data_IF_441477246351
#
_entry.id   IF_441477246351
#
_cell.length_a   1.000
_cell.length_b   1.000
_cell.length_c   1.000
_cell.angle_alpha   90.00
_cell.angle_beta   90.00
_cell.angle_gamma   90.00
#
_symmetry.space_group_name_H-M   'P 1'
#
loop_
_entity.id
_entity.type
_entity.pdbx_description
1 polymer ?
#
# COMPACT_ATOMS: atom_id res chain seq x y z
N UNK A 1 25.90 10.85 18.42
CA UNK A 1 25.60 10.24 19.73
C UNK A 1 27.47 10.97 20.04
N UNK A 2 27.00 11.05 21.53
CA UNK A 2 29.03 11.84 21.93
C UNK A 2 28.79 10.91 22.52
N UNK A 3 30.12 10.66 22.65
CA UNK A 3 31.50 9.33 22.74
C UNK A 3 30.53 8.99 24.31
N UNK A 4 30.64 9.80 25.38
CA UNK A 4 29.74 9.53 26.71
C UNK A 4 28.72 9.27 26.86
N UNK A 5 27.44 9.09 25.73
CA UNK A 5 26.82 8.35 25.70
C UNK A 5 27.07 7.00 25.41
N UNK A 6 27.88 6.62 24.37
CA UNK A 6 27.69 5.43 23.93
C UNK A 6 28.99 4.10 25.57
N UNK A 7 29.36 5.03 25.94
CA UNK A 7 30.27 4.82 27.31
C UNK A 7 29.48 4.46 28.37
N UNK A 8 28.39 5.15 28.87
CA UNK A 8 26.99 4.75 29.49
C UNK A 8 26.29 3.30 29.35
N UNK A 9 26.08 3.29 28.36
CA UNK A 9 25.36 2.46 27.58
C UNK A 9 26.07 1.15 27.62
N UNK A 10 27.15 1.08 27.42
CA UNK A 10 27.93 -0.35 27.52
C UNK A 10 28.16 -1.09 28.89
N UNK A 11 28.10 -0.11 30.29
CA UNK A 11 28.01 -0.32 31.31
C UNK A 11 26.82 -0.70 32.00
N UNK A 12 25.38 -0.65 30.87
CA UNK A 12 24.59 -1.49 31.37
C UNK A 12 24.30 -2.60 30.99
N UNK A 13 23.35 -3.47 32.01
CA UNK A 13 22.76 -4.78 31.16
C UNK A 13 22.19 -4.82 30.20
N UNK A 14 21.91 -5.99 29.16
CA UNK A 14 21.95 -6.02 28.00
C UNK A 14 20.07 -5.56 27.97
N UNK A 15 19.64 -6.05 28.76
CA UNK A 15 18.09 -5.73 29.10
C UNK A 15 17.64 -4.41 29.64
N UNK A 16 18.48 -3.80 30.14
CA UNK A 16 18.43 -2.08 30.54
C UNK A 16 18.32 -1.64 29.39
N UNK A 17 19.55 -1.75 28.98
CA UNK A 17 19.91 -0.98 27.69
C UNK A 17 18.42 -1.13 26.06
N UNK A 18 18.20 -2.19 26.07
CA UNK A 18 16.84 -2.65 25.37
C UNK A 18 15.46 -1.90 26.00
N UNK A 19 15.03 -1.51 27.43
CA UNK A 19 14.08 -1.20 27.35
C UNK A 19 14.41 0.48 27.47
N UNK A 20 15.73 1.63 27.54
CA UNK A 20 15.75 2.43 27.28
C UNK A 20 15.29 2.79 25.59
N UNK A 21 16.13 1.79 24.70
CA UNK A 21 15.95 2.24 23.77
C UNK A 21 14.42 2.46 23.12
N UNK A 22 13.89 1.18 23.77
CA UNK A 22 12.49 0.99 23.07
C UNK A 22 11.77 1.65 24.13
N UNK A 23 11.69 2.41 25.60
CA UNK A 23 11.08 3.61 26.16
C UNK A 23 11.43 5.15 25.05
N UNK A 24 13.07 4.91 24.05
CA UNK A 24 13.45 6.23 23.52
C UNK A 24 12.37 5.92 21.67
N UNK A 25 12.68 4.63 21.74
CA UNK A 25 11.47 4.66 20.41
C UNK A 25 9.73 4.88 20.54
N UNK A 26 9.29 4.55 21.68
CA UNK A 26 7.99 4.70 22.20
C UNK A 26 7.99 6.00 22.49
N UNK A 27 8.55 7.20 22.76
CA UNK A 27 8.39 8.17 23.02
C UNK A 27 8.59 9.29 21.44
N UNK A 28 9.57 8.57 20.49
CA UNK A 28 9.59 9.02 19.22
C UNK A 28 7.97 9.26 18.69
N UNK A 29 7.65 7.83 18.22
CA UNK A 29 6.62 7.35 17.94
C UNK A 29 5.33 8.35 18.30
N UNK A 30 5.31 8.44 19.72
CA UNK A 30 4.09 9.66 20.59
C UNK A 30 3.90 10.79 20.29
N UNK A 31 5.41 10.95 19.68
CA UNK A 31 5.69 13.10 19.25
C UNK A 31 5.23 12.64 17.51
N UNK A 32 5.31 11.44 16.78
CA UNK A 32 5.38 11.64 15.34
C UNK A 32 3.78 11.15 15.55
N UNK A 33 3.34 10.55 15.97
CA UNK A 33 1.38 10.19 16.33
C UNK A 33 0.67 11.35 16.54
N UNK A 34 1.24 11.94 17.78
CA UNK A 34 0.14 13.24 18.31
C UNK A 34 0.82 14.25 18.04
N UNK A 35 2.13 14.85 16.87
CA UNK A 35 2.38 15.93 17.06
C UNK A 35 1.74 16.89 16.05
N UNK A 36 2.56 17.99 15.90
CA UNK A 36 1.69 19.46 14.91
C UNK A 36 1.56 18.79 13.59
N UNK A 37 2.30 18.05 12.88
CA UNK A 37 2.40 17.71 11.62
C UNK A 37 1.26 16.40 11.54
N UNK A 38 1.06 15.47 12.34
CA UNK A 38 0.19 14.65 12.39
C UNK A 38 -1.47 15.17 12.67
N UNK A 39 -1.45 15.83 13.16
CA UNK A 39 -3.26 16.65 13.78
C UNK A 39 -2.90 17.38 12.48
N UNK A 40 -2.13 17.89 11.84
CA UNK A 40 -2.28 19.10 10.48
C UNK A 40 -3.12 17.72 9.33
N UNK A 41 -1.84 17.27 9.18
CA UNK A 41 -2.52 15.52 8.47
C UNK A 41 -3.90 15.41 8.68
N UNK A 42 -4.35 14.57 10.04
CA UNK A 42 -5.61 14.68 10.24
C UNK A 42 -6.88 15.40 9.56
N UNK A 43 -6.57 16.78 9.95
CA UNK A 43 -7.50 17.89 9.96
C UNK A 43 -7.85 18.02 8.36
N UNK A 44 -6.62 17.72 7.31
CA UNK A 44 -7.12 17.28 6.18
C UNK A 44 -7.76 16.34 5.10
N UNK A 45 -8.22 15.47 6.12
CA UNK A 45 -8.43 14.11 5.57
C UNK A 45 -10.30 14.21 6.21
N UNK A 46 -11.02 13.57 5.29
CA UNK A 46 -12.63 14.04 6.11
C UNK A 46 -13.08 12.78 5.89
N UNK A 47 -13.88 11.73 6.06
CA UNK A 47 -14.64 11.06 5.36
C UNK A 47 -16.09 10.87 5.81
N UNK A 48 -17.38 11.65 5.02
CA UNK A 48 -18.36 11.96 5.51
C UNK A 48 -19.41 11.06 5.56
N UNK A 49 -20.26 10.14 6.62
CA UNK A 49 -21.06 9.69 6.75
C UNK A 49 -20.67 7.94 7.12
N UNK A 50 -18.98 7.97 7.56
CA UNK A 50 -19.11 6.94 8.71
C UNK A 50 -18.91 6.53 9.53
N UNK A 51 -19.46 5.11 9.61
CA UNK A 51 -20.29 4.67 11.01
C UNK A 51 -19.69 4.70 11.98
N UNK A 52 -19.91 4.83 13.39
CA UNK A 52 -19.27 4.86 14.22
C UNK A 52 -19.99 3.16 14.91
N UNK A 53 -19.02 2.37 15.68
CA UNK A 53 -19.43 1.02 16.18
C UNK A 53 -18.65 0.20 16.88
N UNK A 54 -19.40 -0.51 17.62
CA UNK A 54 -18.56 -1.52 18.48
C UNK A 54 -18.10 -2.08 17.63
N UNK A 55 -16.68 -2.88 18.14
CA UNK A 55 -15.73 -3.91 17.13
C UNK A 55 -16.77 -5.22 16.77
N UNK A 56 -16.95 -5.24 15.79
CA UNK A 56 -17.48 -6.80 15.53
C UNK A 56 -16.31 -7.93 15.19
N UNK A 57 -15.85 -8.39 15.94
CA UNK A 57 -15.32 -10.02 15.66
C UNK A 57 -14.88 -10.23 14.02
N UNK A 58 -14.01 -10.39 13.71
CA UNK A 58 -13.84 -11.00 12.40
C UNK A 58 -14.21 -9.63 10.90
N UNK A 59 -14.28 -8.51 11.89
CA UNK A 59 -14.97 -7.72 10.46
C UNK A 59 -13.72 -6.99 9.81
N UNK A 60 -13.28 -7.20 8.57
CA UNK A 60 -11.97 -7.10 7.93
C UNK A 60 -12.71 -5.48 7.24
N UNK A 61 -11.51 -4.65 7.58
CA UNK A 61 -11.81 -3.22 6.78
C UNK A 61 -10.94 -2.78 6.05
N UNK A 62 -11.04 -2.52 4.56
CA UNK A 62 -9.90 -1.69 3.80
C UNK A 62 -9.48 -0.68 4.18
N UNK A 63 -7.97 -0.21 4.15
CA UNK A 63 -8.03 1.74 4.07
C UNK A 63 -7.19 1.74 2.94
N UNK A 64 -7.62 2.75 1.71
CA UNK A 64 -6.57 3.09 0.66
C UNK A 64 -6.56 4.92 0.57
N UNK A 65 -5.28 5.36 0.23
CA UNK A 65 -5.81 6.92 -0.82
C UNK A 65 -5.40 6.90 -2.06
N UNK A 66 -6.26 7.24 -2.87
CA UNK A 66 -5.98 7.13 -4.38
C UNK A 66 -5.71 8.81 -5.17
N UNK A 67 -5.11 9.10 -5.88
CA UNK A 67 -4.79 9.89 -6.99
C UNK A 67 -4.61 9.08 -8.17
N UNK A 68 -5.37 9.86 -9.06
CA UNK A 68 -5.23 10.04 -10.32
C UNK A 68 -4.98 8.12 -10.95
N UNK A 69 -5.63 7.84 -10.76
CA UNK A 69 -6.09 5.94 -10.91
C UNK A 69 -7.54 5.46 -11.22
N UNK A 70 -8.00 6.38 -12.18
CA UNK A 70 -9.16 6.41 -12.99
C UNK A 70 -9.25 5.07 -13.40
N UNK A 71 -8.01 4.33 -14.00
CA UNK A 71 -8.22 3.64 -15.11
C UNK A 71 -8.26 2.04 -14.46
N UNK A 72 -7.82 1.80 -13.46
CA UNK A 72 -7.94 0.84 -11.92
C UNK A 72 -8.79 0.46 -10.97
N UNK A 73 -9.11 1.76 -10.29
CA UNK A 73 -9.66 2.04 -8.86
C UNK A 73 -11.04 1.42 -8.67
N UNK A 74 -11.82 1.30 -9.81
CA UNK A 74 -13.28 0.25 -9.76
C UNK A 74 -12.95 -0.56 -9.70
N UNK A 75 -11.90 -1.35 -10.57
CA UNK A 75 -11.44 -2.81 -10.63
C UNK A 75 -10.87 -3.23 -8.98
N UNK A 76 -10.01 -2.11 -8.50
CA UNK A 76 -9.44 -2.42 -7.14
C UNK A 76 -10.48 -2.27 -5.87
N UNK A 77 -11.39 -1.95 -5.92
CA UNK A 77 -12.56 -1.64 -4.45
C UNK A 77 -13.24 -2.60 -4.84
N UNK A 78 -13.97 -2.91 -5.84
CA UNK A 78 -14.61 -4.29 -6.19
C UNK A 78 -14.60 -5.43 -5.93
N UNK A 79 -12.24 -5.69 -6.37
CA UNK A 79 -11.91 -6.92 -6.00
C UNK A 79 -11.97 -7.12 -4.67
N UNK A 80 -11.81 -6.20 -3.60
CA UNK A 80 -11.14 -6.02 -2.57
C UNK A 80 -12.48 -6.33 -1.92
N UNK A 81 -13.86 -5.82 -2.46
CA UNK A 81 -14.80 -5.67 -1.74
C UNK A 81 -15.42 -7.45 -1.80
N UNK A 82 -15.17 -7.99 -2.95
CA UNK A 82 -15.31 -9.64 -3.43
C UNK A 82 -14.11 -10.32 -2.55
N UNK A 83 -12.92 -9.99 -2.31
CA UNK A 83 -12.06 -10.69 -0.72
C UNK A 83 -12.98 -10.78 0.55
N UNK A 84 -14.07 -10.33 0.64
CA UNK A 84 -14.94 -10.38 1.85
C UNK A 84 -14.65 -9.14 2.67
N UNK A 85 -14.50 -8.08 2.38
CA UNK A 85 -14.16 -6.96 2.99
C UNK A 85 -15.19 -6.31 3.54
N UNK A 86 -15.72 -5.91 4.71
CA UNK A 86 -17.14 -5.72 5.30
C UNK A 86 -16.88 -4.15 5.10
N UNK A 87 -15.58 -2.94 4.74
CA UNK A 87 -15.93 -1.57 4.48
C UNK A 87 -14.76 -1.66 3.91
N UNK A 88 -14.94 -0.48 3.12
CA UNK A 88 -12.99 -0.20 2.29
C UNK A 88 -13.48 1.93 2.68
N UNK A 89 -12.62 2.03 3.21
CA UNK A 89 -12.62 3.82 3.13
C UNK A 89 -11.69 3.45 2.55
N UNK A 90 -11.61 4.69 1.00
CA UNK A 90 -11.51 5.42 0.07
C UNK A 90 -10.88 7.38 0.05
N UNK A 91 -9.75 7.54 0.36
CA UNK A 91 -9.89 8.87 0.34
C UNK A 91 -9.24 9.46 -0.65
N UNK A 92 -9.91 10.43 -1.97
CA UNK A 92 -9.22 10.74 -2.84
C UNK A 92 -8.45 12.29 -2.35
N UNK A 93 -7.16 12.10 -3.37
CA UNK A 93 -5.69 13.19 -2.64
C UNK A 93 -5.88 14.13 -3.98
N UNK A 94 -6.71 14.84 -3.83
CA UNK A 94 -6.92 15.98 -5.45
C UNK A 94 -6.60 15.33 -6.11
N UNK A 95 -7.14 14.19 -6.91
CA UNK A 95 -7.40 13.72 -8.39
C UNK A 95 -7.42 15.04 -9.68
N UNK A 96 -7.14 15.16 -10.19
CA UNK A 96 -7.11 15.62 -11.68
C UNK A 96 -8.36 14.87 -12.91
N UNK A 97 -8.05 13.27 -12.77
CA UNK A 97 -9.01 12.84 -13.22
C UNK A 97 -10.27 12.23 -13.09
N UNK A 98 -10.45 11.04 -13.60
CA UNK A 98 -12.46 10.18 -13.33
C UNK A 98 -11.94 9.72 -11.82
N UNK A 99 -10.90 9.69 -11.38
CA UNK A 99 -10.88 8.72 -10.32
C UNK A 99 -12.26 9.45 -9.00
N UNK A 100 -12.18 10.70 -8.80
CA UNK A 100 -13.20 10.79 -7.89
C UNK A 100 -14.62 10.88 -8.39
N UNK A 101 -14.85 10.52 -9.25
CA UNK A 101 -15.87 10.50 -10.03
C UNK A 101 -16.60 8.69 -9.66
N UNK A 102 -15.53 8.45 -10.02
CA UNK A 102 -15.65 6.83 -10.15
C UNK A 102 -15.79 6.47 -8.59
N UNK A 103 -15.33 7.05 -7.49
CA UNK A 103 -15.44 6.60 -6.47
C UNK A 103 -16.82 6.98 -5.72
N UNK A 104 -17.50 8.35 -6.05
CA UNK A 104 -18.44 8.88 -5.54
C UNK A 104 -19.66 7.74 -6.50
N UNK A 105 -19.41 6.90 -7.69
CA UNK A 105 -20.12 6.05 -7.85
C UNK A 105 -20.31 5.24 -7.63
N UNK A 106 -18.84 4.11 -7.03
CA UNK A 106 -19.00 3.10 -6.09
C UNK A 106 -19.54 3.51 -4.59
N UNK A 107 -19.67 4.09 -4.27
CA UNK A 107 -20.16 4.58 -3.18
C UNK A 107 -21.48 4.49 -2.89
N UNK A 108 -22.45 5.46 -4.07
CA UNK A 108 -23.45 5.14 -4.32
C UNK A 108 -24.02 3.53 -4.72
N UNK A 109 -23.45 2.93 -5.38
CA UNK A 109 -23.89 1.30 -5.69
C UNK A 109 -22.98 0.38 -4.53
N UNK A 110 -22.31 0.92 -3.28
CA UNK A 110 -22.55 0.16 -2.23
C UNK A 110 -22.28 0.38 -0.95
N UNK A 111 -23.01 0.07 0.33
CA UNK A 111 -22.82 1.02 0.97
C UNK A 111 -21.65 0.38 1.84
N UNK A 112 -21.03 -0.61 1.60
CA UNK A 112 -19.42 -0.77 2.27
C UNK A 112 -18.01 0.62 1.64
N UNK A 113 -18.64 0.99 0.91
CA UNK A 113 -17.16 2.13 0.13
C UNK A 113 -17.91 3.80 0.58
N UNK A 114 -16.67 4.09 1.70
CA UNK A 114 -16.86 5.04 2.18
C UNK A 114 -15.69 5.91 1.56
N UNK A 115 -16.30 6.98 0.98
CA UNK A 115 -15.72 7.84 -0.23
C UNK A 115 -15.02 8.95 0.83
N UNK A 116 -13.89 9.73 1.33
CA UNK A 116 -13.26 10.44 1.72
C UNK A 116 -12.40 11.46 1.09
N UNK A 117 -12.04 12.99 1.11
CA UNK A 117 -11.05 13.51 0.82
C UNK A 117 -9.71 13.88 1.47
N UNK A 118 -8.26 14.08 0.96
CA UNK A 118 -7.35 14.16 1.77
C UNK A 118 -6.56 15.52 0.78
N UNK A 119 -6.94 16.53 1.53
CA UNK A 119 -6.01 17.86 1.02
C UNK A 119 -4.62 17.72 1.04
N UNK A 120 -4.25 16.89 1.59
CA UNK A 120 -2.61 16.83 2.44
C UNK A 120 -1.59 16.77 0.77
N UNK A 121 -1.00 17.70 0.44
CA UNK A 121 -0.33 17.51 -0.84
C UNK A 121 0.81 16.63 -0.22
N UNK A 122 1.60 16.68 0.59
CA UNK A 122 2.92 16.54 1.05
C UNK A 122 2.68 14.58 1.21
N UNK A 123 3.93 14.26 1.23
CA UNK A 123 4.12 12.02 1.30
C UNK A 123 4.00 12.13 2.72
N UNK A 124 2.78 11.88 2.92
CA UNK A 124 3.09 11.24 4.40
C UNK A 124 2.29 10.25 4.82
N UNK A 125 2.65 9.19 3.48
CA UNK A 125 1.47 8.03 3.53
C UNK A 125 1.50 7.22 4.62
N UNK A 126 2.17 7.11 5.56
CA UNK A 126 2.30 6.22 6.84
C UNK A 126 1.59 6.91 7.95
N UNK A 127 1.68 8.20 8.35
CA UNK A 127 0.36 8.90 8.80
C UNK A 127 -0.42 9.59 8.53
N UNK A 128 -1.16 8.98 7.22
CA UNK A 128 -2.74 9.03 6.90
C UNK A 128 -3.12 7.12 6.54
N UNK A 129 -2.38 6.44 6.63
CA UNK A 129 -2.93 5.65 6.77
C UNK A 129 -3.34 4.98 8.01
N UNK A 130 -2.59 5.84 8.55
CA UNK A 130 -2.30 5.33 10.14
C UNK A 130 -3.84 5.98 10.86
N UNK A 131 -4.03 7.37 10.06
CA UNK A 131 -5.34 8.07 10.51
C UNK A 131 -6.81 7.28 9.61
N UNK A 132 -6.87 6.71 8.71
CA UNK A 132 -7.59 5.39 7.78
C UNK A 132 -7.50 4.86 8.56
N UNK A 133 -7.15 3.64 9.37
CA UNK A 133 -6.83 2.57 10.11
C UNK A 133 -7.30 3.17 11.51
N UNK A 134 -7.29 3.89 12.26
CA UNK A 134 -8.00 5.06 13.33
C UNK A 134 -10.05 4.64 12.97
N UNK A 135 -9.98 5.54 11.96
CA UNK A 135 -11.33 5.80 11.30
C UNK A 135 -11.98 4.03 11.46
N UNK A 136 -10.93 3.58 10.50
CA UNK A 136 -12.09 2.27 10.17
C UNK A 136 -11.81 0.99 11.84
N UNK A 137 -10.78 1.43 12.59
CA UNK A 137 -11.35 1.16 14.30
C UNK A 137 -12.45 2.04 14.89
N UNK A 138 -12.85 2.96 15.04
CA UNK A 138 -14.06 3.62 15.10
C UNK A 138 -14.88 3.37 14.53
N UNK A 139 -15.24 2.59 12.82
CA UNK A 139 -16.20 2.05 12.23
C UNK A 139 -16.47 0.64 12.92
N UNK A 140 -16.12 -0.39 13.91
CA UNK A 140 -15.97 -2.04 13.88
C UNK A 140 -14.94 -2.52 13.54
N UNK A 141 -14.07 -1.74 13.06
CA UNK A 141 -13.17 -3.08 11.95
C UNK A 141 -12.44 -3.94 13.01
N UNK A 142 -12.66 -4.95 12.82
CA UNK A 142 -11.59 -6.10 13.97
C UNK A 142 -10.22 -6.26 13.37
N UNK A 143 -9.89 -6.17 12.02
CA UNK A 143 -8.78 -5.99 11.30
C UNK A 143 -8.88 -4.67 10.32
N UNK A 144 -7.66 -4.61 10.00
CA UNK A 144 -7.52 -3.51 8.97
C UNK A 144 -6.59 -3.84 7.91
N UNK A 145 -6.44 -3.55 6.79
CA UNK A 145 -5.87 -4.21 5.52
C UNK A 145 -5.34 -2.90 4.70
N UNK A 146 -4.65 -1.87 5.23
CA UNK A 146 -4.37 -0.97 4.09
C UNK A 146 -3.89 -1.39 3.05
N UNK A 147 -3.94 -0.97 1.64
CA UNK A 147 -4.14 -1.46 0.29
C UNK A 147 -3.46 0.23 -0.37
N UNK A 148 -2.79 -0.38 -1.50
CA UNK A 148 -2.80 0.87 -2.76
C UNK A 148 -3.90 0.47 -3.88
N UNK A 149 -4.26 1.61 -4.80
CA UNK A 149 -5.24 1.77 -5.53
C UNK A 149 -4.94 0.56 -6.38
N UNK A 150 -3.49 0.56 -6.88
CA UNK A 150 -3.59 -0.36 -7.58
C UNK A 150 -2.87 -2.04 -7.10
N UNK A 151 -3.23 -2.29 -5.78
CA UNK A 151 -3.20 -3.61 -5.29
C UNK A 151 -4.81 -4.53 -5.57
N UNK A 152 -4.13 -6.07 -5.72
CA UNK A 152 -5.46 -7.26 -5.64
C UNK A 152 -4.64 -7.75 -4.83
N UNK A 153 -5.69 -7.91 -3.78
CA UNK A 153 -4.91 -8.87 -2.80
C UNK A 153 -5.87 -10.65 -2.20
N UNK A 154 -5.02 -11.43 -2.66
CA UNK A 154 -5.64 -13.02 -2.10
C UNK A 154 -5.45 -13.36 -1.10
N UNK A 155 -6.17 -14.88 -0.53
CA UNK A 155 -5.83 -15.57 0.00
C UNK A 155 -5.40 -17.22 -0.83
N UNK A 156 -5.32 -17.97 -0.23
CA UNK A 156 -5.30 -19.15 -0.78
C UNK A 156 -6.51 -20.13 -0.62
N UNK A 157 -7.07 -20.54 -1.47
CA UNK A 157 -8.37 -21.35 -0.88
C UNK A 157 -9.26 -20.77 -0.49
N UNK A 158 -9.11 -19.17 -0.17
CA UNK A 158 -10.32 -18.32 0.40
C UNK A 158 -10.39 -17.30 0.16
N UNK A 159 -11.10 -16.19 0.76
CA UNK A 159 -11.29 -14.76 0.59
C UNK A 159 -10.15 -14.66 1.93
N UNK A 160 -9.93 -13.34 1.44
CA UNK A 160 -9.11 -12.34 2.11
C UNK A 160 -9.90 -12.19 3.83
N UNK A 161 -10.86 -11.60 3.63
CA UNK A 161 -11.90 -11.56 4.76
C UNK A 161 -12.03 -12.59 5.55
N UNK A 162 -12.55 -13.86 4.74
CA UNK A 162 -12.66 -15.18 5.60
C UNK A 162 -10.93 -15.99 6.57
N UNK A 163 -10.16 -15.69 5.82
CA UNK A 163 -8.93 -15.95 6.13
C UNK A 163 -8.38 -15.02 7.34
N UNK A 164 -8.42 -13.45 7.10
CA UNK A 164 -8.17 -12.83 8.49
C UNK A 164 -8.96 -12.91 9.74
N UNK A 165 -10.23 -13.44 9.40
CA UNK A 165 -11.58 -13.36 10.66
C UNK A 165 -10.91 -14.94 11.32
N UNK A 166 -10.76 -15.77 10.41
CA UNK A 166 -9.67 -17.15 11.23
C UNK A 166 -8.67 -17.08 11.96
N UNK A 167 -7.84 -15.80 11.83
CA UNK A 167 -6.71 -15.41 12.42
C UNK A 167 -6.53 -15.45 14.20
N UNK A 168 -5.79 -16.08 14.84
CA UNK A 168 -5.05 -15.90 15.83
C UNK A 168 -4.14 -14.82 16.13
N UNK A 169 -3.33 -14.61 15.37
CA UNK A 169 -1.87 -13.84 15.08
C UNK A 169 -2.54 -12.00 15.02
N UNK A 170 -1.81 -11.29 15.74
CA UNK A 170 -2.33 -9.88 15.53
C UNK A 170 -1.89 -9.10 14.11
N UNK A 171 -1.32 -9.48 13.13
CA UNK A 171 -0.51 -9.17 12.18
C UNK A 171 -0.62 -10.11 11.29
N UNK A 172 -0.18 -10.04 10.21
CA UNK A 172 -0.50 -10.92 8.97
C UNK A 172 0.42 -10.29 7.47
N UNK A 173 1.38 -10.46 7.58
CA UNK A 173 2.34 -10.40 5.84
C UNK A 173 1.39 -10.57 4.61
N UNK A 174 1.56 -10.09 3.94
CA UNK A 174 1.20 -10.11 2.26
C UNK A 174 2.40 -9.92 1.57
N UNK A 175 2.86 -11.17 1.13
CA UNK A 175 3.54 -11.30 -0.01
C UNK A 175 2.68 -10.71 -1.22
N UNK A 176 3.59 -9.95 -2.83
CA UNK A 176 3.86 -9.34 -3.44
C UNK A 176 4.48 -9.24 -4.93
N UNK A 177 4.01 -9.88 -5.80
CA UNK A 177 4.31 -9.10 -7.15
C UNK A 177 3.54 -8.86 -8.05
N UNK A 178 4.92 -7.88 -8.65
CA UNK A 178 4.34 -7.26 -9.59
C UNK A 178 3.70 -7.37 -11.60
N UNK A 179 3.11 -6.76 -11.85
CA UNK A 179 2.36 -7.29 -12.71
C UNK A 179 2.63 -6.03 -14.19
N UNK A 180 2.51 -6.38 -15.29
CA UNK A 180 3.21 -5.97 -16.28
C UNK A 180 2.67 -5.85 -18.00
N UNK A 181 2.35 -5.47 -18.59
CA UNK A 181 1.63 -5.46 -19.57
C UNK A 181 2.75 -6.97 -20.72
N UNK A 182 2.15 -7.56 -21.52
CA UNK A 182 2.99 -8.07 -22.59
C UNK A 182 3.53 -7.01 -23.82
N UNK A 183 4.52 -7.39 -24.24
CA UNK A 183 5.17 -6.71 -25.07
C UNK A 183 4.20 -6.39 -26.44
N UNK A 184 3.52 -7.14 -26.61
CA UNK A 184 2.57 -6.70 -27.94
C UNK A 184 1.80 -5.69 -27.32
N UNK A 185 1.02 -5.97 -26.36
CA UNK A 185 -0.26 -4.83 -25.65
C UNK A 185 0.55 -3.42 -25.17
N UNK A 186 1.83 -3.63 -24.72
CA UNK A 186 2.44 -2.18 -23.37
C UNK A 186 1.68 -1.73 -22.71
N UNK A 187 0.22 -2.22 -22.84
CA UNK A 187 -0.61 -1.43 -21.57
C UNK A 187 -1.37 -2.62 -20.73
N UNK A 188 -1.85 -1.92 -19.89
CA UNK A 188 -2.88 -3.40 -19.11
C UNK A 188 -4.12 -2.35 -19.29
N UNK A 189 -5.49 -2.96 -20.08
CA UNK A 189 -6.52 -2.55 -19.55
C UNK A 189 -7.36 -3.87 -19.55
N UNK A 190 -7.78 -3.39 -17.89
CA UNK A 190 -8.76 -3.82 -17.03
C UNK A 190 -10.25 -4.21 -17.41
N UNK A 191 -10.61 -3.42 -18.18
CA UNK A 191 -12.18 -3.52 -18.96
C UNK A 191 -12.10 -4.38 -19.71
N UNK A 192 -11.28 -4.74 -20.62
CA UNK A 192 -10.93 -5.63 -21.81
C UNK A 192 -10.91 -6.77 -21.25
N UNK A 193 -10.30 -6.62 -19.93
CA UNK A 193 -9.33 -7.95 -19.52
C UNK A 193 -7.90 -8.48 -20.84
N UNK A 194 -7.38 -9.51 -20.48
CA UNK A 194 -5.96 -10.13 -21.58
C UNK A 194 -5.17 -10.63 -20.69
N UNK A 195 -4.06 -11.53 -21.35
CA UNK A 195 -2.99 -11.54 -20.92
C UNK A 195 -2.33 -10.46 -20.32
N UNK A 196 -1.51 -11.09 -19.17
CA UNK A 196 -0.31 -9.93 -18.31
C UNK A 196 1.02 -10.71 -18.07
N UNK A 197 2.01 -10.23 -17.97
CA UNK A 197 3.31 -10.54 -17.13
C UNK A 197 2.81 -10.62 -15.53
N UNK A 198 3.20 -11.48 -14.92
CA UNK A 198 3.12 -11.38 -13.58
C UNK A 198 4.84 -12.10 -13.23
N UNK A 199 5.25 -11.25 -12.07
CA UNK A 199 6.51 -11.79 -11.52
C UNK A 199 6.91 -13.07 -11.35
N UNK A 200 7.53 -14.22 -11.10
CA UNK A 200 7.75 -15.53 -10.77
C UNK A 200 8.28 -15.22 -9.16
N UNK A 201 8.56 -14.55 -9.07
CA UNK A 201 9.43 -14.62 -7.53
C UNK A 201 8.18 -13.53 -6.47
N UNK A 202 8.13 -13.62 -5.49
CA UNK A 202 8.04 -12.29 -4.55
C UNK A 202 8.96 -11.55 -4.42
N UNK A 203 8.60 -10.15 -4.24
CA UNK A 203 9.17 -9.26 -4.19
C UNK A 203 10.08 -9.19 -2.55
N UNK A 204 10.98 -8.98 -2.46
CA UNK A 204 12.19 -8.73 -1.30
C UNK A 204 10.61 -7.74 0.21
N UNK A 205 9.92 -6.73 -0.40
CA UNK A 205 8.90 -6.34 0.48
C UNK A 205 7.91 -6.50 0.38
N UNK A 206 7.43 -6.79 1.78
CA UNK A 206 5.89 -7.02 2.19
C UNK A 206 4.89 -5.77 2.21
N UNK A 207 3.78 -6.25 2.29
CA UNK A 207 2.76 -5.34 3.25
C UNK A 207 2.25 -6.33 4.20
N UNK A 208 1.45 -5.45 5.39
CA UNK A 208 1.11 -5.91 6.43
C UNK A 208 -0.56 -5.15 6.43
N UNK A 209 -1.51 -6.51 6.89
CA UNK A 209 -2.63 -6.27 8.01
C UNK A 209 -2.69 -6.48 9.53
N UNK A 210 -3.41 -6.09 9.89
CA UNK A 210 -3.50 -6.00 11.31
C UNK A 210 -4.15 -5.86 12.15
N UNK A 211 -4.95 -6.42 13.62
CA UNK A 211 -5.79 -6.12 14.12
C UNK A 211 -5.96 -4.53 14.52
N UNK A 212 -7.26 -4.52 14.24
CA UNK A 212 -7.80 -2.96 14.63
C UNK A 212 -7.61 -2.43 15.69
N UNK A 213 -6.48 -1.82 15.67
CA UNK A 213 -6.81 -0.42 16.84
C UNK A 213 -6.25 0.82 17.38
N UNK A 214 -6.99 1.51 17.75
CA UNK A 214 -7.73 2.91 18.47
C UNK A 214 -6.41 3.94 18.02
N UNK A 215 -5.04 3.36 17.87
CA UNK A 215 -3.81 4.38 17.43
C UNK A 215 -2.49 3.37 16.86
N UNK A 216 -3.03 2.72 15.69
CA UNK A 216 -1.84 1.69 14.91
C UNK A 216 -1.43 2.80 14.44
N UNK A 217 -0.14 2.83 14.00
CA UNK A 217 1.16 3.68 13.83
C UNK A 217 1.82 2.64 12.21
N UNK A 218 1.15 2.80 10.85
CA UNK A 218 1.66 2.35 10.18
C UNK A 218 3.29 2.82 9.55
N UNK A 219 3.65 2.40 9.09
CA UNK A 219 5.20 2.62 8.43
C UNK A 219 4.73 3.45 7.17
N UNK A 220 5.99 4.26 6.09
CA UNK A 220 5.87 4.29 4.92
C UNK A 220 5.70 2.78 3.83
N UNK A 221 5.09 2.93 2.88
CA UNK A 221 5.15 1.83 2.06
C UNK A 221 3.93 0.44 2.81
N UNK A 222 3.11 1.02 3.90
CA UNK A 222 2.60 0.18 4.47
C UNK A 222 3.39 -1.40 4.69
N UNK A 223 4.45 -1.29 5.54
CA UNK A 223 5.58 -2.55 5.23
C UNK A 223 5.89 -3.00 6.42
N UNK A 224 5.19 -1.95 7.81
CA UNK A 224 5.38 -2.58 8.80
C UNK A 224 4.78 -1.76 9.82
N UNK A 225 3.99 -2.07 11.18
CA UNK A 225 3.68 -1.10 12.17
C UNK A 225 4.66 -0.87 13.01
N UNK A 226 5.11 0.35 12.66
CA UNK A 226 5.96 0.86 14.23
C UNK A 226 5.91 0.71 15.31
N UNK A 227 4.92 0.75 15.88
CA UNK A 227 4.31 0.73 17.03
C UNK A 227 4.31 -0.78 17.76
N UNK A 228 4.36 -1.93 17.27
CA UNK A 228 4.50 -3.30 17.63
C UNK A 228 5.80 -3.59 17.78
N UNK A 229 5.71 -5.21 18.36
CA UNK A 229 7.21 -6.29 18.39
C UNK A 229 5.69 -7.50 17.84
N UNK A 230 5.76 -7.55 16.43
CA UNK A 230 4.97 -8.29 16.00
C UNK A 230 5.50 -9.29 15.71
N UNK A 231 5.18 -11.11 15.07
CA UNK A 231 5.47 -11.75 14.48
C UNK A 231 4.41 -11.70 13.45
N UNK A 232 4.35 -11.27 12.67
CA UNK A 232 3.36 -11.43 11.31
C UNK A 232 3.41 -13.01 10.87
N UNK A 233 1.98 -13.49 10.65
CA UNK A 233 2.38 -14.85 10.13
C UNK A 233 2.08 -14.66 8.82
N UNK A 234 2.41 -15.55 8.01
CA UNK A 234 1.98 -14.91 6.61
C UNK A 234 0.83 -15.72 5.86
N UNK A 235 0.26 -15.86 4.56
CA UNK A 235 -0.85 -16.29 3.86
C UNK A 235 -1.61 -15.42 3.14
N UNK A 236 -0.98 -14.45 2.97
CA UNK A 236 -1.94 -13.95 1.63
C UNK A 236 -0.81 -12.78 0.58
N UNK A 237 -1.15 -12.78 -0.02
CA UNK A 237 -0.62 -12.70 -1.72
C UNK A 237 -1.46 -11.16 -2.42
N UNK A 238 -0.74 -10.68 -3.45
CA UNK A 238 -0.99 -9.90 -3.78
C UNK A 238 -0.12 -9.07 -5.27
N UNK A 239 -1.06 -8.93 -6.00
CA UNK A 239 -0.61 -8.50 -7.12
C UNK A 239 -0.21 -7.33 -7.27
N UNK A 240 0.45 -6.32 -7.66
CA UNK A 240 0.80 -4.59 -7.78
C UNK A 240 1.00 -4.76 -8.92
N UNK A 241 -0.47 -3.59 -10.06
CA UNK A 241 -0.33 -3.56 -10.85
C UNK A 241 0.04 -2.04 -11.12
N UNK A 242 1.49 -1.61 -11.09
CA UNK A 242 2.19 -0.43 -11.19
C UNK A 242 2.72 -0.29 -11.99
N UNK A 243 2.90 -1.15 -13.04
CA UNK A 243 2.91 -0.61 -14.53
C UNK A 243 2.39 -0.76 -15.63
N UNK A 244 0.96 -0.25 -15.29
CA UNK A 244 0.08 -0.67 -16.06
C UNK A 244 0.31 -0.17 -17.49
N UNK A 245 1.00 1.13 -17.60
CA UNK A 245 1.66 1.81 -19.19
C UNK A 245 2.36 2.43 -18.79
N UNK A 246 3.35 2.48 -20.03
CA UNK A 246 4.33 3.97 -19.59
C UNK A 246 3.85 5.38 -19.21
N UNK A 247 3.08 5.66 -19.96
CA UNK A 247 2.56 7.32 -19.28
C UNK A 247 1.57 7.39 -17.80
N UNK A 248 0.80 6.31 -17.35
CA UNK A 248 0.80 5.96 -16.15
C UNK A 248 1.34 5.98 -15.41
N UNK A 249 2.75 5.04 -15.75
CA UNK A 249 3.72 4.83 -14.56
C UNK A 249 4.63 6.02 -14.58
N UNK A 250 5.04 6.97 -15.41
CA UNK A 250 5.33 7.84 -15.36
C UNK A 250 5.17 9.38 -14.71
N UNK A 251 3.60 9.53 -15.24
CA UNK A 251 2.51 10.59 -14.30
C UNK A 251 2.65 10.04 -12.93
N UNK A 252 2.55 8.50 -11.81
CA UNK A 252 2.84 8.24 -11.25
C UNK A 252 3.43 8.56 -10.11
N UNK A 253 5.49 8.27 -11.00
CA UNK A 253 6.28 8.84 -10.48
C UNK A 253 6.81 10.29 -10.18
N UNK A 254 6.25 11.03 -11.16
CA UNK A 254 6.48 12.18 -11.36
C UNK A 254 5.32 12.94 -9.91
N UNK A 255 4.17 12.92 -10.26
CA UNK A 255 3.58 12.97 -8.76
C UNK A 255 4.05 12.62 -7.18
N UNK A 256 4.50 11.56 -7.74
CA UNK A 256 5.48 10.83 -6.01
C UNK A 256 6.41 12.08 -5.44
N UNK A 257 7.22 11.87 -6.65
CA UNK A 257 8.13 13.16 -6.34
C UNK A 257 7.90 14.42 -6.00
N UNK A 258 6.60 14.98 -6.39
CA UNK A 258 6.68 16.11 -6.20
C UNK A 258 5.87 16.21 -4.67
N UNK A 259 5.40 14.80 -4.57
CA UNK A 259 4.66 14.99 -3.19
C UNK A 259 5.68 14.72 -1.66
N UNK A 260 6.80 13.95 -2.44
CA UNK A 260 7.86 14.15 -1.24
C UNK A 260 8.84 14.89 -1.25
N UNK A 261 8.77 16.07 -2.27
CA UNK A 261 9.73 17.22 -1.71
C UNK A 261 8.72 18.37 -1.13
N UNK A 262 7.16 18.19 -1.22
CA UNK A 262 6.25 19.07 -0.50
C UNK A 262 6.09 18.68 1.09
N UNK A 263 6.88 17.30 1.54
CA UNK A 263 7.09 16.69 2.04
C UNK A 263 8.36 17.12 3.09
N UNK A 264 9.23 18.21 2.32
CA UNK A 264 10.95 17.83 2.38
C UNK A 264 11.08 16.47 2.95
N UNK A 265 11.16 16.02 2.10
CA UNK A 265 11.82 14.28 2.70
C UNK A 265 13.19 14.64 1.81
N UNK A 266 13.99 13.72 2.52
CA UNK A 266 15.35 13.61 2.09
C UNK A 266 15.52 12.90 1.11
N UNK A 267 16.98 13.30 0.17
CA UNK A 267 16.71 12.98 -1.26
C UNK A 267 17.31 11.59 -1.32
N UNK A 268 17.59 11.14 -0.20
CA UNK A 268 17.98 9.47 -0.10
C UNK A 268 16.66 8.45 -0.16
N UNK A 269 15.44 9.32 -0.19
CA UNK A 269 14.30 8.61 -0.11
C UNK A 269 13.42 8.50 -1.76
N UNK A 270 13.59 7.67 -1.81
CA UNK A 270 12.75 6.94 -3.47
C UNK A 270 13.89 7.17 -4.41
N UNK A 271 15.30 7.15 -4.48
CA UNK A 271 16.19 7.01 -5.29
C UNK A 271 15.93 7.02 -6.88
N UNK A 272 15.03 5.75 -6.73
CA UNK A 272 14.73 5.37 -7.92
C UNK A 272 14.04 6.05 -8.72
N UNK A 273 12.83 6.51 -7.84
CA UNK A 273 11.48 7.61 -8.50
C UNK A 273 12.38 8.90 -9.55
N UNK A 274 13.16 9.33 -8.04
CA UNK A 274 13.68 10.55 -8.65
C UNK A 274 14.87 10.44 -9.62
N UNK A 275 15.33 9.19 -10.23
CA UNK A 275 15.97 8.80 -11.02
C UNK A 275 15.26 9.26 -12.56
N UNK A 276 14.22 7.94 -12.54
CA UNK A 276 12.76 7.99 -13.48
C UNK A 276 12.52 9.27 -13.81
N UNK A 277 12.39 10.33 -12.83
CA UNK A 277 11.81 11.18 -13.07
C UNK A 277 12.37 12.47 -13.54
N UNK A 278 14.24 11.74 -13.55
CA UNK A 278 15.02 13.60 -13.96
C UNK A 278 15.59 12.59 -15.64
N UNK A 279 15.23 11.55 -16.09
CA UNK A 279 15.25 11.15 -16.94
C UNK A 279 14.50 11.73 -18.17
N UNK A 280 14.98 11.62 -19.27
CA UNK A 280 14.21 12.18 -20.56
C UNK A 280 12.81 11.23 -20.98
N UNK A 281 11.97 11.91 -21.64
CA UNK A 281 10.64 10.82 -22.26
C UNK A 281 11.24 9.68 -23.21
N UNK A 282 12.72 10.04 -23.92
CA UNK A 282 12.83 8.94 -24.64
C UNK A 282 13.41 7.75 -24.03
N UNK A 283 14.53 8.27 -23.04
CA UNK A 283 15.33 7.12 -21.92
C UNK A 283 14.33 6.79 -21.39
N UNK A 284 12.91 6.85 -20.72
CA UNK A 284 11.54 6.34 -20.32
C UNK A 284 11.01 5.44 -21.00
N UNK A 285 10.70 5.49 -22.76
CA UNK A 285 10.46 4.84 -23.49
C UNK A 285 11.41 3.93 -23.79
N UNK A 286 12.62 3.74 -24.07
CA UNK A 286 13.57 2.69 -24.29
C UNK A 286 13.49 1.61 -22.74
N UNK A 287 13.89 2.58 -21.85
CA UNK A 287 13.59 1.83 -20.33
C UNK A 287 12.72 0.84 -20.22
N UNK A 288 11.40 1.51 -20.38
CA UNK A 288 10.12 0.68 -20.76
C UNK A 288 9.74 -0.92 -21.30
N UNK A 289 10.42 -0.24 -22.52
CA UNK A 289 10.53 -1.45 -23.59
C UNK A 289 11.46 -3.05 -23.03
N UNK A 290 12.76 -1.96 -22.44
CA UNK A 290 13.32 -3.30 -21.80
C UNK A 290 12.65 -3.83 -20.36
N UNK A 291 11.74 -3.24 -19.37
CA UNK A 291 11.25 -3.78 -18.79
C UNK A 291 10.38 -4.84 -19.21
N UNK A 292 9.12 -4.62 -20.59
CA UNK A 292 8.67 -5.39 -21.11
C UNK A 292 9.20 -6.83 -21.47
N UNK A 293 10.18 -6.95 -21.97
CA UNK A 293 11.47 -7.66 -22.54
C UNK A 293 12.20 -8.68 -21.66
N UNK A 294 11.77 -8.01 -20.06
CA UNK A 294 12.29 -8.78 -19.28
C UNK A 294 14.32 -8.68 -19.07
N UNK A 295 14.36 -7.51 -19.83
CA UNK A 295 15.62 -7.36 -19.56
C UNK A 295 16.15 -7.09 -18.18
N UNK A 296 17.35 -7.40 -17.65
CA UNK A 296 17.94 -7.34 -16.23
C UNK A 296 18.22 -5.87 -15.83
N UNK A 297 17.97 -4.85 -15.70
CA UNK A 297 17.86 -3.27 -15.63
C UNK A 297 19.31 -3.10 -14.30
N UNK A 298 20.45 -2.70 -14.62
CA UNK A 298 21.56 -2.17 -13.34
C UNK A 298 20.83 -0.56 -13.24
N UNK A 299 21.02 -0.44 -12.02
CA UNK A 299 21.01 1.17 -11.07
C UNK A 299 19.98 1.50 -10.40
N UNK A 300 19.54 2.52 -10.34
CA UNK A 300 18.70 2.90 -9.10
C UNK A 300 17.02 3.40 -9.73
N UNK A 301 16.98 2.61 -10.64
CA UNK A 301 15.81 2.33 -11.63
C UNK A 301 14.86 1.56 -10.55
N UNK A 302 13.50 1.63 -10.95
CA UNK A 302 12.49 0.61 -10.15
C UNK A 302 12.21 -0.54 -10.95
N UNK A 303 12.97 -1.54 -10.93
CA UNK A 303 12.98 -2.40 -12.37
C UNK A 303 12.32 -3.25 -11.79
N UNK A 304 11.13 -3.89 -12.48
CA UNK A 304 10.38 -5.28 -11.94
C UNK A 304 11.65 -6.49 -12.28
N UNK A 305 10.92 -7.26 -11.64
CA UNK A 305 11.92 -8.72 -11.42
C UNK A 305 12.02 -9.16 -13.12
N UNK A 306 13.45 -9.53 -13.61
CA UNK A 306 13.03 -10.13 -14.98
C UNK A 306 12.27 -11.47 -15.52
N UNK A 307 12.39 -12.46 -14.64
CA UNK A 307 11.65 -13.85 -14.63
C UNK A 307 10.41 -13.37 -14.44
N UNK A 308 9.53 -13.92 -15.75
CA UNK A 308 8.16 -13.29 -15.23
C UNK A 308 7.25 -14.71 -15.84
N UNK A 309 5.76 -15.08 -15.62
CA UNK A 309 4.81 -15.89 -16.67
C UNK A 309 3.76 -15.20 -16.91
N UNK A 310 3.79 -15.47 -18.27
CA UNK A 310 2.09 -14.90 -18.89
C UNK A 310 1.37 -15.69 -18.32
N UNK A 311 0.08 -15.05 -17.67
CA UNK A 311 -1.16 -15.40 -17.21
C UNK A 311 -2.52 -14.60 -17.84
N UNK A 312 -3.58 -15.74 -17.74
CA UNK A 312 -4.65 -14.83 -18.19
C UNK A 312 -5.37 -13.73 -16.88
N UNK A 313 -6.38 -13.02 -17.40
CA UNK A 313 -6.19 -11.32 -16.56
C UNK A 313 -6.58 -12.09 -15.11
N UNK A 314 -5.98 -11.85 -14.33
CA UNK A 314 -5.94 -12.81 -12.72
C UNK A 314 -6.55 -11.35 -11.72
N UNK A 315 -7.34 -10.22 -12.68
CA UNK A 315 -8.14 -9.73 -12.04
C UNK A 315 -10.02 -10.25 -11.50
N UNK A 316 -10.14 -11.05 -12.30
CA UNK A 316 -11.12 -12.24 -12.06
C UNK A 316 -10.44 -13.53 -11.09
N UNK A 317 -9.78 -13.63 -10.95
CA UNK A 317 -9.19 -14.69 -9.20
C UNK A 317 -10.29 -14.66 -8.56
N UNK A 318 -10.68 -15.85 -7.61
CA UNK A 318 -11.16 -15.68 -6.39
C UNK A 318 -10.30 -16.12 -5.46
N UNK A 319 -9.35 -16.62 -5.37
CA UNK A 319 -8.49 -16.99 -4.48
C UNK A 319 -7.12 -16.92 -5.18
N UNK A 320 -6.01 -16.98 -4.39
CA UNK A 320 -4.52 -17.03 -4.88
C UNK A 320 -4.19 -18.57 -5.59
N UNK A 321 -3.99 -18.09 -6.71
CA UNK A 321 -3.43 -19.58 -7.90
C UNK A 321 -2.15 -19.52 -7.97
N UNK A 322 -1.21 -20.20 -7.60
CA UNK A 322 -0.33 -20.09 -7.57
C UNK A 322 0.58 -20.99 -8.51
N UNK A 323 -0.14 -21.92 -9.62
CA UNK A 323 0.19 -22.83 -10.24
C UNK A 323 -0.19 -22.01 -11.51
N UNK A 324 -0.60 -20.83 -11.79
CA UNK A 324 -1.20 -20.44 -12.47
C UNK A 324 0.26 -18.98 -13.43
N UNK A 325 0.91 -19.02 -12.15
CA UNK A 325 2.54 -18.35 -11.85
C UNK A 325 3.69 -19.18 -11.95
N UNK A 326 3.42 -20.08 -11.30
CA UNK A 326 4.56 -20.94 -10.96
C UNK A 326 4.15 -22.09 -12.62
N UNK A 327 3.64 -22.08 -13.17
CA UNK A 327 3.57 -22.71 -14.41
C UNK A 327 4.41 -22.42 -15.87
#
# INVERSE_FOLDING_TARGET
MSRLKQALLTRLPPTTVARLKRAKLMAILQRERFGRQQRRTNALITVPGLPRRRRRPGSVWGVCMARNEEDIIAHTVRHMLGQGLDGVIVVDNMSTDGTRRILDELAAEDARVHVGTDKQIGFHQGGKVSYLSHLAWCAGADWVVPFDADEFWFAEGTTVGAFLADQRADSVWCDFRNVLPTVDEERIDLTRGGPVQVERHESAWLRICFRARRWAWVGEGNHALRDGVETPVRGLHMLHYSYRSLEQYSAKVEHGVAALEAAGKDESIATHWRHWAAISPQERAALWRRYLAGEEIAGDYPAPAPERVTVDDPSHWASWDPFRILA
#
